data_IF_494211810286
#
_entry.id   IF_494211810286
#
_cell.length_a   1.000
_cell.length_b   1.000
_cell.length_c   1.000
_cell.angle_alpha   90.00
_cell.angle_beta   90.00
_cell.angle_gamma   90.00
#
_symmetry.space_group_name_H-M   'P 1'
#
loop_
_entity.id
_entity.type
_entity.pdbx_description
1 polymer ?
#
# COMPACT_ATOMS: atom_id res chain seq x y z
N UNK A 1 -11.50 -8.84 -2.26
CA UNK A 1 -11.41 -7.51 -1.51
C UNK A 1 -10.26 -7.51 -1.13
N UNK A 2 -9.63 -6.32 -1.57
CA UNK A 2 -8.21 -5.82 -1.13
C UNK A 2 -8.10 -5.45 0.29
N UNK A 3 -6.81 -6.02 1.04
CA UNK A 3 -6.22 -5.82 2.08
C UNK A 3 -5.26 -4.38 1.93
N UNK A 4 -5.86 -3.51 3.06
CA UNK A 4 -5.42 -2.32 3.23
C UNK A 4 -5.43 -1.13 4.74
N UNK A 5 -4.58 -0.81 4.73
CA UNK A 5 -4.47 0.14 6.24
C UNK A 5 -4.33 1.78 5.41
N UNK A 6 -5.10 2.60 6.30
CA UNK A 6 -5.06 3.81 6.26
C UNK A 6 -4.32 4.68 7.31
N UNK A 7 -3.17 4.98 7.07
CA UNK A 7 -2.52 5.78 7.85
C UNK A 7 -2.65 7.57 7.95
N UNK A 8 -3.72 7.92 8.86
CA UNK A 8 -4.34 9.01 9.20
C UNK A 8 -2.84 10.06 9.53
N UNK A 9 -3.17 11.24 8.70
CA UNK A 9 -2.56 12.54 8.49
C UNK A 9 -2.71 13.04 10.24
N UNK A 10 -1.73 13.77 9.99
CA UNK A 10 -1.37 14.39 11.57
C UNK A 10 -2.31 15.67 11.75
N UNK A 11 -2.43 16.62 10.59
CA UNK A 11 -3.40 17.35 10.68
C UNK A 11 -4.62 17.24 10.70
N UNK A 12 -5.90 17.45 11.31
CA UNK A 12 -7.19 17.01 11.41
C UNK A 12 -7.72 17.33 9.74
N UNK A 13 -8.89 16.65 9.27
CA UNK A 13 -9.67 16.79 8.38
C UNK A 13 -8.70 17.36 7.25
N UNK A 14 -7.88 16.71 7.30
CA UNK A 14 -6.59 16.26 5.81
C UNK A 14 -7.35 15.71 4.72
N UNK A 15 -7.78 16.66 3.50
CA UNK A 15 -8.12 15.96 2.17
C UNK A 15 -7.54 14.94 0.86
N UNK A 16 -5.92 14.84 1.88
CA UNK A 16 -5.05 14.60 0.51
C UNK A 16 -4.68 13.50 0.56
N UNK A 17 -4.83 12.34 0.19
CA UNK A 17 -4.77 11.31 0.28
C UNK A 17 -3.50 10.18 -0.94
N UNK A 18 -2.46 9.54 -0.35
CA UNK A 18 -1.55 8.84 -1.32
C UNK A 18 -1.90 7.73 -1.37
N UNK A 19 -2.57 6.97 -2.10
CA UNK A 19 -2.44 5.06 -2.28
C UNK A 19 -1.13 4.85 -2.26
N UNK A 20 -0.30 3.97 -1.86
CA UNK A 20 0.70 3.09 -1.77
C UNK A 20 0.56 1.86 -2.53
N UNK A 21 1.51 1.76 -3.95
CA UNK A 21 1.08 0.78 -4.32
C UNK A 21 2.40 -0.12 -4.45
N UNK A 22 2.88 -1.69 -3.71
CA UNK A 22 4.06 -2.04 -3.61
C UNK A 22 4.58 -2.53 -5.00
N UNK A 23 6.17 -3.28 -5.16
CA UNK A 23 6.55 -3.59 -6.60
C UNK A 23 6.56 -5.49 -6.07
N UNK A 24 6.19 -6.07 -7.39
CA UNK A 24 6.00 -7.66 -7.13
C UNK A 24 6.85 -8.12 -5.63
N UNK A 25 6.42 -9.00 -5.42
CA UNK A 25 6.44 -9.77 -4.01
C UNK A 25 7.23 -9.01 -2.92
N UNK A 26 6.16 -7.67 -2.64
CA UNK A 26 6.66 -7.17 -1.66
C UNK A 26 5.51 -7.37 -1.10
N UNK A 27 4.97 -6.00 0.10
CA UNK A 27 3.70 -5.93 1.18
C UNK A 27 3.57 -4.40 1.42
N UNK A 28 2.58 -4.24 1.61
CA UNK A 28 2.44 -3.28 2.70
C UNK A 28 2.91 -2.56 3.99
N UNK A 29 3.97 -4.01 4.26
CA UNK A 29 4.57 -3.68 5.68
C UNK A 29 6.07 -2.63 5.18
N UNK A 30 6.66 -3.30 4.00
CA UNK A 30 7.55 -2.78 3.23
C UNK A 30 7.84 -1.33 2.79
N UNK A 31 6.68 -0.34 3.44
CA UNK A 31 5.92 0.91 2.86
C UNK A 31 5.84 1.46 4.11
N UNK A 32 5.63 0.93 5.38
CA UNK A 32 5.65 1.60 6.62
C UNK A 32 6.44 3.04 7.09
N UNK A 33 7.75 2.76 6.66
CA UNK A 33 8.88 4.03 6.63
C UNK A 33 8.68 5.36 5.79
N UNK A 34 7.59 5.16 4.74
CA UNK A 34 7.43 6.14 3.75
C UNK A 34 6.71 7.13 4.75
N UNK A 35 5.84 7.31 5.59
CA UNK A 35 4.91 8.54 6.08
C UNK A 35 6.00 9.45 7.05
N UNK A 36 7.14 8.82 7.63
CA UNK A 36 8.07 9.15 8.52
C UNK A 36 8.90 9.86 7.52
N UNK A 37 9.36 9.30 6.46
CA UNK A 37 10.58 9.81 5.56
C UNK A 37 10.13 11.29 4.80
N UNK A 38 8.44 11.07 4.05
CA UNK A 38 7.59 12.43 3.58
C UNK A 38 7.85 13.07 5.01
N UNK A 39 7.41 13.18 5.84
CA UNK A 39 7.32 13.79 7.23
C UNK A 39 6.19 14.92 7.15
N UNK A 40 4.92 14.98 6.31
CA UNK A 40 4.07 15.16 5.51
C UNK A 40 2.77 15.46 6.11
N UNK A 41 2.21 16.37 6.94
CA UNK A 41 1.20 16.42 8.01
C UNK A 41 -0.09 16.59 7.25
N UNK A 42 0.01 16.84 6.73
CA UNK A 42 -1.40 16.42 5.64
C UNK A 42 -1.27 15.70 4.78
N UNK A 43 -0.78 14.98 4.70
CA UNK A 43 -0.94 13.39 3.91
C UNK A 43 -1.22 12.10 4.70
N UNK A 44 -2.51 12.04 3.91
CA UNK A 44 -3.00 10.61 4.52
C UNK A 44 -2.48 9.42 3.44
N UNK A 45 -2.16 8.25 4.30
CA UNK A 45 -1.27 6.92 3.56
C UNK A 45 -2.55 5.67 3.29
N UNK A 46 -2.55 5.14 2.55
CA UNK A 46 -3.56 4.15 2.21
C UNK A 46 -2.52 3.37 1.62
N UNK A 47 -2.37 2.43 2.21
CA UNK A 47 -1.47 1.58 2.10
C UNK A 47 -1.94 0.32 1.63
N UNK A 48 -1.83 -0.69 0.78
CA UNK A 48 -2.54 -1.95 -0.08
C UNK A 48 -1.83 -2.73 -0.32
N UNK A 49 -1.90 -4.33 -0.39
CA UNK A 49 -1.74 -5.41 -0.72
C UNK A 49 -2.35 -5.89 -1.71
N UNK A 50 -1.67 -6.01 -2.78
CA UNK A 50 -2.20 -7.05 -4.07
C UNK A 50 -2.86 -7.68 -3.68
N UNK A 51 -4.00 -8.50 -4.13
CA UNK A 51 -4.84 -9.82 -3.95
C UNK A 51 -3.92 -10.81 -3.60
N UNK A 52 -2.93 -10.91 -4.91
CA UNK A 52 -2.70 -12.93 -5.03
C UNK A 52 -1.17 -12.97 -4.32
N UNK A 53 -1.22 -13.50 -3.68
CA UNK A 53 0.10 -14.41 -2.95
C UNK A 53 1.25 -14.56 -4.07
N UNK A 54 2.64 -14.55 -3.67
CA UNK A 54 3.39 -14.20 -4.64
C UNK A 54 5.19 -14.75 -3.72
N UNK A 55 5.12 -15.67 -3.35
CA UNK A 55 6.59 -16.49 -2.92
C UNK A 55 6.91 -15.51 -1.39
N UNK A 56 5.67 -15.21 -0.43
CA UNK A 56 5.85 -14.39 0.92
C UNK A 56 5.61 -13.26 1.27
N UNK A 57 5.60 -12.58 -0.20
CA UNK A 57 4.48 -11.08 -0.99
C UNK A 57 3.67 -11.61 -1.37
N UNK A 58 3.32 -10.13 -1.89
CA UNK A 58 2.11 -10.24 -3.22
C UNK A 58 2.21 -9.85 -4.25
N UNK A 59 1.47 -9.93 -5.65
CA UNK A 59 1.41 -9.48 -6.82
C UNK A 59 0.13 -9.33 -7.29
N UNK A 60 -0.05 -8.00 -8.07
CA UNK A 60 -1.33 -7.45 -8.63
C UNK A 60 -1.99 -7.51 -9.74
N UNK A 61 -1.03 -9.00 -10.18
CA UNK A 61 -1.52 -9.62 -11.70
C UNK A 61 -1.09 -11.32 -11.37
N UNK A 62 -1.86 -12.00 -12.20
CA UNK A 62 -1.13 -13.17 -12.79
C UNK A 62 -0.46 -13.50 -13.14
N UNK A 63 0.66 -13.22 -12.85
CA UNK A 63 2.26 -13.71 -13.55
C UNK A 63 2.27 -15.41 -13.80
N UNK A 64 1.33 -15.99 -13.70
CA UNK A 64 1.48 -17.42 -14.00
C UNK A 64 1.07 -17.68 -15.20
N UNK A 65 0.04 -16.99 -15.82
CA UNK A 65 -0.98 -17.04 -16.98
C UNK A 65 -2.08 -17.97 -16.96
N UNK A 66 -2.31 -17.89 -15.57
CA UNK A 66 -3.19 -19.35 -15.23
C UNK A 66 -5.10 -18.51 -15.56
N UNK A 67 -5.89 -18.58 -16.02
CA UNK A 67 -6.71 -17.47 -16.90
C UNK A 67 -7.76 -17.88 -15.55
N UNK A 68 -8.45 -17.15 -14.81
CA UNK A 68 -9.35 -17.44 -13.70
C UNK A 68 -10.53 -17.13 -14.53
#
# INVERSE_FOLDING_TARGET
MLDTELLPASEADSKWLMVVLHGLGDSMEGYRWLPNALANPKLNFLLVNAPDNYHGGFSWYDIYENPT
#
